data_IF_356852032850
#
_entry.id   IF_356852032850
#
_cell.length_a   1.000
_cell.length_b   1.000
_cell.length_c   1.000
_cell.angle_alpha   90.00
_cell.angle_beta   90.00
_cell.angle_gamma   90.00
#
_symmetry.space_group_name_H-M   'P 1'
#
loop_
_entity.id
_entity.type
_entity.pdbx_description
1 polymer ?
#
# COMPACT_ATOMS: atom_id res chain seq x y z
N UNK A 1 9.05 -13.51 -29.03
CA UNK A 1 9.75 -13.00 -27.20
C UNK A 1 9.56 -14.25 -26.07
N UNK A 2 8.37 -14.83 -26.00
CA UNK A 2 8.39 -15.69 -25.38
C UNK A 2 9.26 -17.43 -25.40
N UNK A 3 9.94 -17.33 -26.45
CA UNK A 3 10.57 -18.52 -26.86
C UNK A 3 11.81 -18.44 -26.00
N UNK A 4 12.40 -17.44 -25.86
CA UNK A 4 13.76 -17.19 -24.52
C UNK A 4 12.95 -17.01 -23.41
N UNK A 5 12.43 -16.33 -23.00
CA UNK A 5 11.72 -16.28 -21.69
C UNK A 5 11.61 -17.85 -20.92
N UNK A 6 10.40 -18.54 -21.40
CA UNK A 6 10.93 -19.84 -20.93
C UNK A 6 11.48 -20.61 -20.97
N UNK A 7 12.48 -21.04 -21.77
CA UNK A 7 14.04 -21.54 -21.39
C UNK A 7 15.01 -20.86 -20.28
N UNK A 8 15.03 -19.50 -20.16
CA UNK A 8 15.86 -18.62 -19.14
C UNK A 8 15.03 -18.83 -17.78
N UNK A 9 13.65 -19.03 -17.69
CA UNK A 9 13.42 -19.45 -16.40
C UNK A 9 13.28 -20.41 -15.98
N UNK A 10 13.53 -21.72 -16.83
CA UNK A 10 13.49 -23.09 -16.39
C UNK A 10 15.20 -23.07 -16.11
N UNK A 11 15.92 -22.87 -16.46
CA UNK A 11 17.42 -22.83 -16.70
C UNK A 11 17.66 -21.72 -15.32
N UNK A 12 17.15 -20.79 -14.54
CA UNK A 12 17.01 -20.14 -13.39
C UNK A 12 16.49 -20.65 -12.42
N UNK A 13 15.51 -21.74 -12.69
CA UNK A 13 14.66 -22.82 -11.54
C UNK A 13 15.80 -23.94 -11.47
N UNK A 14 16.20 -24.37 -12.25
CA UNK A 14 16.70 -25.91 -12.33
C UNK A 14 18.30 -24.98 -11.31
N UNK A 15 18.63 -23.82 -11.66
CA UNK A 15 19.96 -23.70 -10.75
C UNK A 15 19.43 -22.87 -9.72
N UNK A 16 18.41 -22.68 -8.95
CA UNK A 16 18.38 -22.48 -7.85
C UNK A 16 18.00 -24.14 -7.02
N UNK A 17 17.46 -24.88 -7.77
CA UNK A 17 17.48 -26.22 -7.48
C UNK A 17 19.16 -26.95 -7.22
N UNK A 18 19.82 -26.93 -7.62
CA UNK A 18 21.14 -27.26 -7.67
C UNK A 18 21.85 -26.35 -6.67
N UNK A 19 21.97 -25.06 -6.76
CA UNK A 19 22.05 -24.31 -5.29
C UNK A 19 21.94 -24.95 -3.70
N UNK A 20 20.60 -25.43 -3.80
CA UNK A 20 19.99 -25.75 -2.70
C UNK A 20 20.24 -27.01 -2.29
N UNK A 21 20.63 -28.00 -3.41
CA UNK A 21 21.23 -29.56 -3.47
C UNK A 21 22.57 -29.10 -2.86
N UNK A 22 23.64 -28.55 -3.54
CA UNK A 22 25.19 -28.22 -2.80
C UNK A 22 25.38 -27.56 -1.64
N UNK A 23 23.90 -26.90 -0.98
CA UNK A 23 24.28 -26.51 0.45
C UNK A 23 23.82 -27.36 1.80
N UNK A 24 24.69 -27.88 2.12
CA UNK A 24 25.01 -29.02 3.48
C UNK A 24 24.37 -27.99 4.36
N UNK A 25 24.13 -28.73 5.42
CA UNK A 25 23.63 -28.16 6.75
C UNK A 25 23.71 -26.97 7.16
N UNK A 26 25.20 -26.72 7.42
CA UNK A 26 25.83 -25.16 7.88
C UNK A 26 25.58 -24.09 7.20
N UNK A 27 25.82 -24.42 5.83
CA UNK A 27 25.09 -23.43 4.75
C UNK A 27 23.94 -22.81 4.81
N UNK A 28 23.09 -24.01 4.99
CA UNK A 28 21.59 -23.50 5.20
C UNK A 28 21.04 -22.27 6.22
N UNK A 29 21.83 -22.77 7.00
CA UNK A 29 20.98 -21.32 8.36
C UNK A 29 21.74 -19.79 7.29
N UNK A 30 23.22 -20.38 7.07
CA UNK A 30 22.82 -18.29 6.28
C UNK A 30 22.14 -18.20 5.16
N UNK A 31 22.23 -19.18 3.82
CA UNK A 31 21.24 -18.84 2.69
C UNK A 31 20.01 -19.35 3.28
N UNK A 32 19.13 -19.45 4.38
CA UNK A 32 17.64 -19.18 4.52
C UNK A 32 17.34 -18.17 4.94
N UNK A 33 18.71 -18.03 6.21
CA UNK A 33 18.51 -16.20 6.79
C UNK A 33 18.80 -14.78 5.37
N UNK A 34 19.23 -15.75 4.18
CA UNK A 34 19.62 -14.56 3.22
C UNK A 34 18.31 -14.31 2.14
N UNK A 35 17.99 -15.79 1.87
CA UNK A 35 16.60 -16.11 1.57
C UNK A 35 15.57 -15.55 1.90
N UNK A 36 15.16 -15.32 3.10
CA UNK A 36 14.09 -15.29 3.94
C UNK A 36 13.91 -13.02 3.89
N UNK A 37 15.21 -12.68 4.01
CA UNK A 37 15.51 -11.19 3.51
C UNK A 37 15.19 -10.99 2.21
N UNK A 38 15.77 -11.57 1.45
CA UNK A 38 15.35 -11.46 -0.23
C UNK A 38 14.14 -11.86 -0.78
N UNK A 39 13.21 -12.54 -0.20
CA UNK A 39 11.91 -13.06 0.15
C UNK A 39 11.19 -11.89 0.52
N UNK A 40 11.55 -11.40 1.58
CA UNK A 40 10.45 -9.99 2.38
C UNK A 40 10.81 -8.81 1.63
N UNK A 41 11.88 -8.43 0.60
CA UNK A 41 11.87 -7.77 0.15
C UNK A 41 11.11 -7.61 -1.56
N UNK A 42 11.20 -8.52 -2.00
CA UNK A 42 10.40 -9.14 -3.03
C UNK A 42 8.72 -8.80 -2.92
N UNK A 43 8.50 -9.73 -1.45
CA UNK A 43 6.66 -9.62 -0.90
C UNK A 43 6.24 -8.14 -0.91
N UNK A 44 7.63 -7.47 0.31
CA UNK A 44 7.21 -5.50 0.19
C UNK A 44 7.04 -4.94 -1.38
N UNK A 45 7.83 -5.15 -2.20
CA UNK A 45 7.99 -4.78 -3.57
C UNK A 45 6.58 -5.18 -3.86
N UNK A 46 6.14 -6.55 -4.17
CA UNK A 46 5.20 -7.07 -4.63
C UNK A 46 3.85 -6.23 -4.07
N UNK A 47 3.52 -6.10 -2.64
CA UNK A 47 2.51 -6.05 -2.36
C UNK A 47 2.51 -4.24 -2.49
N UNK A 48 3.82 -3.57 -2.94
CA UNK A 48 3.47 -1.89 -3.06
C UNK A 48 3.10 -1.88 -4.69
N UNK A 49 3.08 -2.99 -5.59
CA UNK A 49 2.88 -3.07 -6.87
C UNK A 49 1.25 -3.17 -6.63
N UNK A 50 0.65 -4.06 -5.80
CA UNK A 50 -0.21 -4.86 -5.91
C UNK A 50 -1.33 -3.71 -5.21
N UNK A 51 -1.03 -2.92 -3.65
CA UNK A 51 -1.59 -2.30 -3.08
C UNK A 51 -1.56 -0.67 -3.87
N UNK A 52 -1.21 -0.50 -5.14
CA UNK A 52 -0.34 0.90 -5.65
C UNK A 52 -2.04 0.91 -6.07
N UNK A 53 -2.60 -0.06 -7.04
CA UNK A 53 -3.95 -0.06 -7.42
C UNK A 53 -4.76 0.00 -6.53
N UNK A 54 -5.08 -0.70 -5.24
CA UNK A 54 -5.84 -0.19 -4.02
C UNK A 54 -5.61 1.15 -3.38
N UNK A 55 -4.61 1.42 -3.13
CA UNK A 55 -3.96 3.01 -3.06
C UNK A 55 -5.02 3.81 -3.58
N UNK A 56 -4.93 3.94 -4.71
CA UNK A 56 -5.64 4.56 -5.62
C UNK A 56 -7.12 5.01 -5.12
N UNK A 57 -8.01 3.80 -4.55
CA UNK A 57 -9.28 3.67 -4.19
C UNK A 57 -9.46 4.42 -3.07
N UNK A 58 -8.44 4.02 -1.92
CA UNK A 58 -8.62 4.80 -0.63
C UNK A 58 -8.27 6.33 -0.90
N UNK A 59 -7.50 6.75 -1.49
CA UNK A 59 -7.16 8.09 -2.04
C UNK A 59 -8.33 8.94 -2.05
N UNK A 60 -8.82 8.30 -3.38
CA UNK A 60 -10.62 8.74 -3.97
C UNK A 60 -11.11 8.92 -2.69
N UNK A 61 -11.54 8.03 -1.59
CA UNK A 61 -12.75 8.03 -1.07
C UNK A 61 -11.87 8.82 0.17
N UNK A 62 -10.99 9.15 0.82
CA UNK A 62 -10.52 9.99 1.64
C UNK A 62 -10.86 11.54 0.99
N UNK A 63 -10.79 11.65 -0.24
CA UNK A 63 -11.02 13.04 -0.89
C UNK A 63 -12.18 13.39 -1.11
N UNK A 64 -13.06 12.59 -1.16
CA UNK A 64 -14.35 12.69 -1.18
C UNK A 64 -15.16 12.77 0.14
N UNK A 65 -14.66 12.02 1.27
CA UNK A 65 -15.01 12.27 2.67
C UNK A 65 -14.64 13.92 3.38
N UNK A 66 -13.26 14.21 2.52
CA UNK A 66 -13.22 15.72 2.72
C UNK A 66 -14.23 16.68 2.01
N UNK A 67 -14.33 16.44 1.14
CA UNK A 67 -15.14 17.30 0.09
C UNK A 67 -16.68 17.62 1.02
N UNK A 68 -16.97 15.88 1.19
CA UNK A 68 -18.36 16.21 1.30
C UNK A 68 -18.19 16.88 2.95
N UNK A 69 -17.55 16.76 3.88
CA UNK A 69 -17.34 17.46 5.41
C UNK A 69 -17.42 19.04 5.12
N UNK A 70 -17.03 19.40 3.94
CA UNK A 70 -16.55 20.58 3.53
C UNK A 70 -17.91 21.24 3.13
N UNK A 71 -19.03 20.62 2.43
CA UNK A 71 -20.21 20.54 2.03
C UNK A 71 -21.04 20.39 2.67
N UNK A 72 -21.43 19.54 4.16
CA UNK A 72 -22.01 19.74 5.22
C UNK A 72 -21.62 20.83 5.92
N UNK A 73 -20.53 20.96 6.09
CA UNK A 73 -19.78 21.86 6.93
C UNK A 73 -20.27 23.21 7.20
N UNK A 74 -21.18 24.10 6.00
CA UNK A 74 -21.20 25.14 6.10
C UNK A 74 -22.59 25.72 5.20
N UNK A 75 -22.91 27.01 5.21
CA UNK A 75 -23.70 27.72 4.74
C UNK A 75 -23.33 28.34 3.86
N UNK A 76 -23.76 28.22 2.52
CA UNK A 76 -23.54 29.80 1.63
C UNK A 76 -24.28 30.90 2.09
N UNK A 77 -24.19 32.28 2.36
CA UNK A 77 -25.33 33.23 1.92
C UNK A 77 -24.45 34.17 1.23
N UNK A 78 -25.37 34.28 -0.12
CA UNK A 78 -24.82 34.83 -0.95
C UNK A 78 -23.18 34.69 -1.15
N UNK A 79 -22.51 35.71 -1.52
CA UNK A 79 -20.75 35.58 -1.58
C UNK A 79 -20.14 35.22 -0.28
N UNK A 80 -20.64 35.02 0.74
CA UNK A 80 -20.16 34.41 2.04
C UNK A 80 -20.35 33.10 2.33
N UNK A 81 -19.17 32.12 2.93
CA UNK A 81 -19.32 31.29 3.03
C UNK A 81 -19.33 31.06 4.69
N UNK A 82 -19.97 30.70 5.24
CA UNK A 82 -20.61 30.47 7.46
C UNK A 82 -20.10 29.21 7.51
N UNK A 83 -18.99 28.65 7.99
CA UNK A 83 -18.78 27.40 8.69
C UNK A 83 -19.73 27.21 9.98
N UNK A 84 -20.46 26.00 10.06
CA UNK A 84 -20.76 25.90 11.18
C UNK A 84 -20.39 25.80 12.00
N UNK A 85 -18.74 25.07 11.94
CA UNK A 85 -18.15 25.34 13.36
C UNK A 85 -17.34 26.74 14.27
N UNK A 86 -18.40 27.98 13.16
CA UNK A 86 -18.03 28.68 13.99
C UNK A 86 -19.05 29.41 14.72
N UNK A 87 -20.37 28.38 14.81
CA UNK A 87 -21.34 28.89 15.59
C UNK A 87 -21.21 28.64 17.23
N UNK A 88 -20.91 29.54 17.95
CA UNK A 88 -20.79 29.36 19.20
C UNK A 88 -21.99 29.02 19.92
N UNK A 89 -22.17 27.96 20.70
CA UNK A 89 -23.26 27.52 21.10
C UNK A 89 -24.55 28.42 21.79
N UNK A 90 -25.61 28.61 21.86
CA UNK A 90 -26.31 29.29 21.76
C UNK A 90 -25.94 29.72 23.68
N UNK A 91 -26.25 30.61 24.01
CA UNK A 91 -26.12 31.12 25.87
C UNK A 91 -26.52 30.75 26.40
N UNK A 92 -27.88 30.17 26.47
CA UNK A 92 -29.29 29.65 26.96
C UNK A 92 -28.54 28.17 27.51
N UNK A 93 -27.32 27.36 26.90
CA UNK A 93 -27.24 26.07 27.34
C UNK A 93 -25.55 26.18 28.40
N UNK A 94 -25.01 27.14 28.47
CA UNK A 94 -23.71 27.62 29.33
C UNK A 94 -24.73 27.61 30.73
N UNK A 95 -25.35 26.67 30.83
CA UNK A 95 -25.70 26.49 32.86
C UNK A 95 -24.03 26.28 33.80
#
# INVERSE_FOLDING_TARGET
MFEKIIPTVVLAVCAVFIARLLIGERLRLRFDAAARRIWQRIRGWGLRVYHWRSSRKNAAQVAEDAIQRAREGGTWEGNVYKPKSFKRPPRDKLH
#
